data_IF_644058756179
#
_entry.id   IF_644058756179
#
_cell.length_a   1.000
_cell.length_b   1.000
_cell.length_c   1.000
_cell.angle_alpha   90.00
_cell.angle_beta   90.00
_cell.angle_gamma   90.00
#
_symmetry.space_group_name_H-M   'P 1'
#
loop_
_entity.id
_entity.type
_entity.pdbx_description
1 polymer ?
#
# COMPACT_ATOMS: atom_id res chain seq x y z
N UNK A 1 -1.22 21.18 -9.45
CA UNK A 1 -1.62 20.12 -9.06
C UNK A 1 -2.35 20.59 -7.81
N UNK A 2 -3.74 19.76 -7.43
CA UNK A 2 -4.02 19.79 -5.65
C UNK A 2 -4.07 18.44 -5.28
N UNK A 3 -3.98 18.72 -4.23
CA UNK A 3 -4.26 16.79 -3.44
C UNK A 3 -5.52 16.18 -3.74
N UNK A 4 -6.86 17.15 -3.94
CA UNK A 4 -7.89 16.50 -4.32
C UNK A 4 -7.49 15.78 -5.45
N UNK A 5 -7.36 16.47 -7.08
CA UNK A 5 -7.10 15.98 -8.23
C UNK A 5 -6.11 14.51 -7.83
N UNK A 6 -5.09 14.51 -7.27
CA UNK A 6 -4.38 13.52 -7.14
C UNK A 6 -4.94 12.41 -6.11
N UNK A 7 -5.48 12.33 -5.31
CA UNK A 7 -6.88 11.61 -4.68
C UNK A 7 -7.59 11.23 -5.77
N UNK A 8 -8.55 11.64 -6.48
CA UNK A 8 -9.47 11.49 -7.45
C UNK A 8 -8.80 10.40 -8.60
N UNK A 9 -7.26 10.60 -8.70
CA UNK A 9 -6.80 9.70 -9.86
C UNK A 9 -6.45 8.78 -9.21
N UNK A 10 -6.03 8.65 -7.70
CA UNK A 10 -5.15 6.96 -7.17
C UNK A 10 -7.07 7.23 -6.96
N UNK A 11 -8.14 7.39 -6.15
CA UNK A 11 -8.76 6.29 -6.69
C UNK A 11 -9.77 6.04 -7.26
N UNK A 12 -9.77 6.12 -8.66
CA UNK A 12 -9.94 5.73 -9.79
C UNK A 12 -8.83 4.74 -10.52
N UNK A 13 -7.64 4.53 -10.23
CA UNK A 13 -7.26 3.27 -10.48
C UNK A 13 -7.05 2.47 -9.47
N UNK A 14 -7.82 2.72 -7.81
CA UNK A 14 -7.59 1.52 -7.37
C UNK A 14 -8.65 0.60 -7.25
N UNK A 15 -9.97 1.73 -7.52
CA UNK A 15 -11.01 0.88 -7.83
C UNK A 15 -11.28 0.34 -9.06
N UNK A 16 -10.17 0.54 -10.57
CA UNK A 16 -10.10 -0.39 -11.46
C UNK A 16 -9.64 -1.18 -11.28
N UNK A 17 -8.72 -1.29 -10.45
CA UNK A 17 -7.51 -2.48 -9.62
C UNK A 17 -8.59 -3.59 -9.24
N UNK A 18 -9.29 -3.31 -8.22
CA UNK A 18 -9.96 -4.12 -7.51
C UNK A 18 -11.23 -4.74 -8.30
N UNK A 19 -11.66 -3.51 -9.23
CA UNK A 19 -13.06 -4.27 -10.53
C UNK A 19 -12.21 -5.23 -11.45
N UNK A 20 -11.09 -5.57 -11.45
CA UNK A 20 -10.07 -6.53 -12.01
C UNK A 20 -10.30 -7.84 -11.30
N UNK A 21 -10.23 -7.67 -10.44
CA UNK A 21 -9.98 -8.64 -9.39
C UNK A 21 -11.29 -10.17 -9.77
N UNK A 22 -10.59 -11.32 -10.08
CA UNK A 22 -11.31 -12.23 -10.73
C UNK A 22 -12.83 -12.68 -10.83
N UNK A 23 -13.55 -13.10 -11.54
CA UNK A 23 -14.55 -13.34 -11.11
C UNK A 23 -14.46 -14.97 -10.49
N UNK A 24 -13.95 -15.76 -10.99
CA UNK A 24 -13.26 -17.24 -10.43
C UNK A 24 -13.58 -17.86 -9.19
N UNK A 25 -12.44 -16.90 -8.22
CA UNK A 25 -11.57 -16.67 -6.77
C UNK A 25 -12.66 -15.71 -5.95
N UNK A 26 -13.30 -14.90 -6.27
CA UNK A 26 -13.94 -13.43 -5.72
C UNK A 26 -14.09 -13.71 -4.70
N UNK A 27 -14.89 -15.26 -4.07
CA UNK A 27 -15.51 -14.92 -2.68
C UNK A 27 -14.30 -16.23 -1.83
N UNK A 28 -13.24 -16.79 -2.55
CA UNK A 28 -11.73 -16.97 -2.09
C UNK A 28 -11.19 -16.14 -1.47
N UNK A 29 -10.88 -14.52 -1.71
CA UNK A 29 -9.99 -13.38 -1.85
C UNK A 29 -10.70 -12.88 -0.35
N UNK A 30 -9.75 -13.13 0.48
CA UNK A 30 -9.98 -12.50 2.04
C UNK A 30 -9.05 -11.15 2.83
N UNK A 31 -8.56 -11.34 1.73
CA UNK A 31 -7.64 -9.71 2.23
C UNK A 31 -7.38 -8.55 0.80
N UNK A 32 -6.96 -7.89 0.67
CA UNK A 32 -6.58 -6.81 -1.00
C UNK A 32 -4.93 -6.12 -0.16
N UNK A 33 -4.19 -6.55 -0.80
CA UNK A 33 -2.49 -5.62 -0.56
C UNK A 33 -2.77 -4.90 -1.28
N UNK A 34 -1.98 -3.82 -0.20
CA UNK A 34 -1.38 -2.44 -0.96
C UNK A 34 0.46 -2.83 -0.24
N UNK A 35 0.86 -3.10 -1.46
CA UNK A 35 2.40 -3.25 -1.28
C UNK A 35 3.37 -1.47 -1.40
N UNK A 36 3.37 -1.31 -0.45
CA UNK A 36 4.10 0.27 -0.68
C UNK A 36 6.08 0.01 -0.85
N UNK A 37 6.72 0.70 -2.04
CA UNK A 37 7.18 0.62 -2.38
C UNK A 37 7.91 1.50 -2.89
N UNK A 38 9.53 2.02 -3.30
CA UNK A 38 9.48 3.16 -4.21
C UNK A 38 10.39 2.40 -5.60
N UNK A 39 9.69 2.82 -6.73
CA UNK A 39 9.99 2.59 -8.09
C UNK A 39 11.62 3.10 -7.82
N UNK A 40 12.73 1.80 -8.21
CA UNK A 40 14.09 2.15 -8.78
C UNK A 40 14.52 2.38 -7.14
N UNK A 41 14.28 2.21 -6.13
CA UNK A 41 14.24 2.94 -4.79
C UNK A 41 14.98 4.67 -4.78
N UNK A 42 13.93 4.87 -5.71
CA UNK A 42 13.76 6.62 -5.67
C UNK A 42 12.59 6.79 -4.81
N UNK A 43 12.93 7.49 -3.87
CA UNK A 43 11.81 8.22 -2.57
C UNK A 43 10.94 9.01 -3.15
N UNK A 44 11.45 9.40 -4.54
CA UNK A 44 10.49 10.87 -5.25
C UNK A 44 9.76 9.76 -6.13
N UNK A 45 9.81 9.00 -6.33
CA UNK A 45 8.76 7.94 -7.02
C UNK A 45 7.91 6.81 -5.96
N UNK A 46 7.21 7.14 -5.03
CA UNK A 46 6.85 5.95 -3.94
C UNK A 46 5.83 5.40 -4.95
N UNK A 47 5.41 4.13 -4.45
CA UNK A 47 4.26 3.31 -5.33
C UNK A 47 3.58 2.24 -4.68
N UNK A 48 2.56 2.28 -4.80
CA UNK A 48 1.46 1.19 -4.08
C UNK A 48 1.45 0.35 -5.39
N UNK A 49 1.27 -1.15 -5.44
CA UNK A 49 1.28 -2.60 -5.57
C UNK A 49 0.49 -3.08 -5.48
N UNK A 50 -0.82 -3.18 -6.06
CA UNK A 50 -2.59 -3.54 -5.52
C UNK A 50 -1.97 -4.96 -5.98
N UNK A 51 -2.37 -6.08 -4.96
CA UNK A 51 -2.66 -7.42 -4.63
C UNK A 51 -3.91 -7.80 -4.22
N UNK A 52 -3.74 -8.88 -4.49
CA UNK A 52 -4.67 -9.91 -2.71
C UNK A 52 -4.34 -11.24 -2.31
N UNK A 53 -4.99 -12.18 -1.56
CA UNK A 53 -4.43 -13.12 -1.05
C UNK A 53 -5.86 -13.75 -1.22
N UNK A 54 -5.96 -15.28 -1.28
CA UNK A 54 -7.06 -15.83 -0.81
C UNK A 54 -7.02 -17.53 0.16
N UNK A 55 -8.30 -17.69 0.00
CA UNK A 55 -7.85 -18.64 1.28
C UNK A 55 -7.18 -19.96 0.83
N UNK A 56 -7.57 -20.39 -0.35
CA UNK A 56 -6.73 -21.25 -1.10
C UNK A 56 -5.46 -21.12 -0.97
N UNK A 57 -5.06 -19.91 -1.19
CA UNK A 57 -3.23 -20.02 -0.85
C UNK A 57 -2.50 -19.74 0.45
N UNK A 58 -3.69 -19.80 1.48
CA UNK A 58 -3.35 -19.97 2.98
C UNK A 58 -3.22 -21.14 2.89
N UNK A 59 -4.06 -22.33 2.22
CA UNK A 59 -3.86 -23.63 2.63
C UNK A 59 -2.01 -24.48 1.92
N UNK A 60 -2.13 -23.68 1.03
CA UNK A 60 -0.94 -23.82 0.26
C UNK A 60 0.36 -23.29 1.10
N UNK A 61 -0.10 -22.75 1.59
CA UNK A 61 1.71 -21.56 2.32
C UNK A 61 1.55 -22.44 3.62
N UNK A 62 0.35 -22.79 4.15
CA UNK A 62 1.04 -23.50 6.04
C UNK A 62 1.74 -24.87 5.40
N UNK A 63 1.94 -25.46 4.65
CA UNK A 63 3.25 -26.47 4.90
C UNK A 63 4.65 -25.74 5.09
N UNK A 64 4.08 -24.45 4.51
CA UNK A 64 6.17 -23.79 4.65
C UNK A 64 6.18 -22.40 5.79
N UNK A 65 4.78 -22.05 6.05
CA UNK A 65 4.85 -21.37 7.24
C UNK A 65 4.98 -22.09 8.31
N UNK A 66 5.64 -21.42 9.56
CA UNK A 66 5.50 -21.65 10.97
C UNK A 66 4.29 -22.09 11.69
N UNK A 67 3.11 -21.19 10.93
CA UNK A 67 1.89 -21.22 11.69
C UNK A 67 0.76 -20.61 10.91
N UNK A 68 -0.09 -20.99 10.80
CA UNK A 68 -1.35 -20.63 10.08
C UNK A 68 -1.48 -18.77 9.84
N UNK A 69 -1.45 -18.67 11.29
CA UNK A 69 -1.60 -16.75 11.30
C UNK A 69 -0.25 -16.37 9.68
N UNK A 70 0.51 -16.53 10.54
CA UNK A 70 1.91 -16.63 9.09
C UNK A 70 1.64 -16.89 8.11
N UNK A 71 1.32 -17.39 7.49
CA UNK A 71 0.69 -18.44 6.50
C UNK A 71 -0.53 -17.18 5.64
N UNK A 72 -1.31 -17.02 6.61
CA UNK A 72 -2.23 -15.98 6.11
C UNK A 72 -2.05 -14.64 5.83
N UNK A 73 -0.93 -13.80 7.00
CA UNK A 73 -0.83 -13.12 7.13
C UNK A 73 0.72 -12.31 6.56
N UNK A 74 1.57 -13.21 6.96
CA UNK A 74 2.56 -12.69 6.38
C UNK A 74 2.98 -12.71 4.70
N UNK A 75 2.95 -11.42 3.95
CA UNK A 75 3.59 -11.10 2.67
C UNK A 75 4.41 -12.20 2.09
N UNK A 76 5.01 -12.64 2.05
CA UNK A 76 5.92 -13.75 1.71
C UNK A 76 5.27 -14.88 1.24
N UNK A 77 4.31 -15.45 1.82
CA UNK A 77 3.48 -16.30 1.39
C UNK A 77 2.24 -16.32 0.66
N UNK A 78 2.12 -15.15 0.18
CA UNK A 78 0.68 -14.72 -0.75
C UNK A 78 1.31 -15.09 -1.87
N UNK A 79 0.11 -14.63 -2.81
CA UNK A 79 -0.12 -14.88 -4.36
C UNK A 79 1.13 -14.16 -5.32
N UNK A 80 1.28 -13.64 -4.44
CA UNK A 80 2.02 -11.95 -5.36
C UNK A 80 2.23 -11.57 -6.63
N UNK A 81 0.77 -11.66 -6.79
CA UNK A 81 -0.16 -11.13 -8.03
C UNK A 81 -0.32 -9.87 -7.94
N UNK A 82 -0.51 -8.54 -9.44
CA UNK A 82 -0.24 -7.85 -9.29
C UNK A 82 -1.39 -7.34 -9.97
N UNK A 83 -2.50 -6.53 -9.69
CA UNK A 83 -3.69 -6.08 -10.76
C UNK A 83 -3.65 -4.52 -10.61
N UNK A 84 -3.25 -3.61 -10.76
CA UNK A 84 -2.48 -2.39 -10.82
C UNK A 84 -1.80 -1.49 -10.03
N UNK A 85 -1.59 -0.53 -9.97
CA UNK A 85 -0.66 -0.03 -9.04
C UNK A 85 -1.16 1.85 -9.26
N UNK A 86 -0.52 2.46 -8.30
CA UNK A 86 -0.57 3.93 -7.81
C UNK A 86 0.92 4.61 -7.50
N UNK A 87 1.10 5.34 -8.31
CA UNK A 87 2.35 6.31 -8.02
C UNK A 87 3.39 6.06 -9.03
N UNK A 88 4.70 5.84 -8.67
CA UNK A 88 5.76 5.48 -9.40
C UNK A 88 6.26 6.59 -9.94
N UNK A 89 6.10 6.46 -11.34
CA UNK A 89 6.58 7.49 -12.26
C UNK A 89 5.28 7.81 -13.00
N UNK A 90 4.52 8.51 -11.77
CA UNK A 90 3.00 9.44 -11.73
C UNK A 90 3.63 11.13 -12.11
N UNK A 91 3.43 11.20 -13.50
CA UNK A 91 3.50 12.88 -13.89
C UNK A 91 2.63 13.70 -12.55
N UNK A 92 1.51 13.22 -12.10
CA UNK A 92 0.80 14.21 -11.48
C UNK A 92 1.36 14.34 -10.05
N UNK A 93 1.39 13.06 -9.50
CA UNK A 93 2.10 12.92 -8.39
C UNK A 93 3.55 14.20 -8.20
N UNK A 94 4.53 13.43 -8.99
CA UNK A 94 5.59 14.72 -9.12
C UNK A 94 5.39 15.90 -9.07
N UNK A 95 4.60 16.19 -10.22
CA UNK A 95 4.41 17.98 -10.04
C UNK A 95 3.63 18.16 -8.99
N UNK A 96 2.67 17.64 -8.31
CA UNK A 96 2.02 17.60 -7.12
C UNK A 96 3.47 17.91 -6.11
N UNK A 97 4.33 17.08 -5.40
CA UNK A 97 5.34 17.13 -4.76
C UNK A 97 6.17 18.51 -5.08
N UNK A 98 6.55 18.90 -6.24
CA UNK A 98 7.18 20.15 -6.95
C UNK A 98 6.52 21.19 -6.22
N UNK A 99 5.16 21.33 -6.75
CA UNK A 99 4.01 22.57 -6.05
C UNK A 99 4.24 22.39 -4.29
N UNK A 100 4.42 21.84 -3.72
CA UNK A 100 4.12 21.34 -2.31
C UNK A 100 5.97 21.53 -2.02
N UNK A 101 6.54 22.34 -2.74
CA UNK A 101 8.29 22.12 -2.20
C UNK A 101 8.96 20.76 -1.63
N UNK A 102 8.44 19.74 -1.93
CA UNK A 102 9.14 18.54 -0.90
C UNK A 102 9.74 17.73 -2.67
N UNK A 103 9.95 18.54 -3.41
CA UNK A 103 10.76 17.24 -4.57
C UNK A 103 12.08 17.62 -4.83
N UNK A 104 13.03 17.39 -5.16
CA UNK A 104 14.27 17.50 -5.44
C UNK A 104 14.84 16.88 -7.27
N UNK A 105 15.86 17.05 -7.47
CA UNK A 105 16.12 16.84 -9.32
C UNK A 105 17.15 15.86 -8.62
N UNK A 106 17.82 14.65 -9.25
CA UNK A 106 19.20 13.58 -9.28
C UNK A 106 20.55 15.11 -8.87
N UNK A 107 20.35 16.45 -9.97
CA UNK A 107 21.47 17.08 -9.64
C UNK A 107 21.47 17.53 -8.58
N UNK A 108 20.11 18.34 -7.86
CA UNK A 108 20.40 18.64 -6.21
C UNK A 108 20.90 17.41 -5.29
N UNK A 109 20.47 16.62 -5.56
CA UNK A 109 20.68 15.15 -4.68
C UNK A 109 22.50 14.90 -4.73
N UNK A 110 22.93 14.95 -6.03
CA UNK A 110 24.68 14.54 -6.17
C UNK A 110 25.38 16.05 -5.77
N UNK A 111 24.81 17.30 -5.48
CA UNK A 111 25.23 18.60 -4.54
C UNK A 111 24.77 18.39 -3.42
N UNK A 112 24.02 17.74 -2.45
CA UNK A 112 24.27 17.45 -1.42
C UNK A 112 24.80 16.53 -0.60
N UNK A 113 25.08 15.66 -1.47
CA UNK A 113 26.03 13.87 -1.18
C UNK A 113 27.37 15.14 -0.80
N UNK A 114 28.15 15.29 -2.52
CA UNK A 114 29.12 16.48 -2.16
C UNK A 114 29.44 17.21 -1.25
N UNK A 115 28.06 18.21 -0.76
CA UNK A 115 28.37 18.52 0.10
C UNK A 115 27.93 18.25 1.61
N UNK A 116 28.49 17.20 1.82
CA UNK A 116 27.27 16.65 3.33
C UNK A 116 26.13 17.14 3.98
N UNK A 117 25.00 17.32 2.93
CA UNK A 117 23.62 18.08 3.13
C UNK A 117 22.74 17.19 3.26
N UNK A 118 23.15 15.85 2.98
CA UNK A 118 21.66 14.65 2.78
C UNK A 118 21.12 14.75 3.64
N UNK A 119 20.78 15.35 5.03
CA UNK A 119 19.85 14.85 6.10
C UNK A 119 18.65 15.85 5.24
N UNK A 120 19.00 16.85 4.96
CA UNK A 120 17.69 18.05 4.20
C UNK A 120 17.04 17.37 3.04
N UNK A 121 17.67 16.80 2.38
CA UNK A 121 16.76 16.19 1.42
C UNK A 121 15.99 14.17 2.17
N UNK A 122 16.59 13.70 3.12
CA UNK A 122 16.15 12.99 3.89
C UNK A 122 14.87 12.92 4.41
N UNK A 123 14.75 14.38 5.12
CA UNK A 123 13.74 14.93 5.77
C UNK A 123 12.49 14.83 4.41
N UNK A 124 13.12 15.45 3.28
CA UNK A 124 12.20 15.63 2.05
C UNK A 124 11.55 14.02 1.35
N UNK A 125 12.48 13.14 1.45
CA UNK A 125 12.02 12.12 1.35
C UNK A 125 11.02 11.53 2.27
N UNK A 126 11.05 12.13 3.81
CA UNK A 126 9.93 11.51 4.70
C UNK A 126 8.67 12.07 4.36
N UNK A 127 8.73 13.12 4.17
CA UNK A 127 7.87 14.42 3.78
C UNK A 127 6.99 13.88 2.64
N UNK A 128 7.80 13.52 1.26
CA UNK A 128 6.73 12.93 0.22
C UNK A 128 6.63 11.72 0.66
N UNK A 129 6.73 11.09 1.40
CA UNK A 129 6.46 9.46 1.81
C UNK A 129 5.17 9.64 2.75
N UNK A 130 5.28 10.49 3.44
CA UNK A 130 3.78 10.54 4.53
C UNK A 130 3.19 11.24 4.12
N UNK A 131 3.01 12.08 3.01
CA UNK A 131 2.01 12.96 1.73
C UNK A 131 1.52 11.56 1.16
N UNK A 132 2.63 11.10 0.34
CA UNK A 132 1.95 9.48 -0.13
C UNK A 132 0.82 9.02 0.37
N UNK A 133 1.58 8.43 1.54
CA UNK A 133 0.80 7.18 2.18
C UNK A 133 -0.44 8.15 2.92
N UNK A 134 -0.80 9.30 3.36
CA UNK A 134 -1.85 10.04 3.84
C UNK A 134 -2.94 9.61 3.08
N UNK A 135 -2.86 9.83 1.34
CA UNK A 135 -3.65 10.33 0.23
C UNK A 135 -4.12 8.78 -0.15
N UNK A 136 -2.70 7.38 0.26
CA UNK A 136 -3.13 6.36 -0.08
C UNK A 136 -4.45 5.84 1.00
N UNK A 137 -4.67 6.18 2.19
CA UNK A 137 -4.92 6.11 3.57
C UNK A 137 -6.57 6.39 3.37
N UNK A 138 -6.26 7.97 2.50
CA UNK A 138 -7.89 8.30 1.89
C UNK A 138 -8.87 7.70 1.56
N UNK A 139 -8.05 7.22 0.30
CA UNK A 139 -8.48 6.34 -0.98
C UNK A 139 -8.61 4.80 -0.44
N UNK A 140 -8.30 4.60 0.62
CA UNK A 140 -9.31 3.26 1.14
C UNK A 140 -10.06 3.67 1.85
N UNK A 141 -9.84 4.55 2.60
CA UNK A 141 -11.20 4.73 3.65
C UNK A 141 -12.35 4.88 2.63
N UNK A 142 -12.34 5.78 1.83
CA UNK A 142 -13.58 6.05 0.32
C UNK A 142 -13.56 4.62 -0.17
N UNK A 143 -13.01 3.84 -0.46
CA UNK A 143 -13.19 2.57 -1.06
C UNK A 143 -14.01 1.99 0.18
N UNK A 144 -14.02 1.65 0.80
CA UNK A 144 -14.43 0.85 2.22
C UNK A 144 -16.10 1.55 1.96
N UNK A 145 -15.91 2.94 2.30
CA UNK A 145 -17.16 4.37 2.90
C UNK A 145 -18.23 3.61 1.13
N UNK A 146 -17.28 3.85 0.13
CA UNK A 146 -18.60 3.77 -0.88
C UNK A 146 -18.86 2.16 -1.25
N UNK A 147 -18.29 0.91 -0.37
CA UNK A 147 -19.01 -0.18 -1.02
C UNK A 147 -18.21 -0.75 -1.45
N UNK A 148 -17.13 -0.37 -2.45
CA UNK A 148 -16.74 -1.08 -3.78
C UNK A 148 -16.13 -1.87 -3.69
N UNK A 149 -15.59 -1.98 -2.69
CA UNK A 149 -15.05 -3.87 -2.01
C UNK A 149 -15.70 -4.93 -1.88
N UNK A 150 -16.72 -4.63 -1.19
CA UNK A 150 -18.17 -5.64 -0.95
C UNK A 150 -18.48 -5.64 -1.94
N UNK A 151 -19.19 -4.42 -2.51
CA UNK A 151 -19.91 -4.94 -4.45
C UNK A 151 -19.02 -5.87 -4.93
N UNK A 152 -17.94 -5.26 -5.63
CA UNK A 152 -17.03 -6.57 -6.26
C UNK A 152 -17.11 -7.84 -5.81
N UNK A 153 -16.68 -8.01 -4.30
CA UNK A 153 -16.09 -9.00 -3.64
C UNK A 153 -17.12 -10.29 -2.97
N UNK A 154 -19.00 -9.05 -3.18
CA UNK A 154 -19.79 -9.60 -1.87
C UNK A 154 -19.45 -10.18 -0.39
N UNK A 155 -18.44 -9.33 -0.24
CA UNK A 155 -17.94 -8.91 1.16
C UNK A 155 -16.73 -8.20 1.29
N UNK A 156 -17.31 -7.77 2.67
CA UNK A 156 -15.83 -6.77 3.15
C UNK A 156 -14.85 -7.70 3.36
N UNK A 157 -13.79 -7.00 3.26
CA UNK A 157 -12.63 -7.20 3.52
C UNK A 157 -11.09 -6.08 3.68
N UNK A 158 -10.55 -6.80 4.62
CA UNK A 158 -9.25 -5.73 4.91
C UNK A 158 -8.44 -5.27 3.69
N UNK A 159 -8.32 -4.14 3.79
CA UNK A 159 -7.06 -3.92 2.58
C UNK A 159 -5.42 -3.56 3.83
N UNK A 160 -4.66 -4.52 3.33
CA UNK A 160 -3.42 -4.76 3.94
C UNK A 160 -2.48 -3.51 3.63
N UNK A 161 -2.03 -2.80 4.34
CA UNK A 161 -1.05 -1.84 3.60
C UNK A 161 -0.02 -2.05 4.23
N UNK A 162 1.37 -2.53 3.41
CA UNK A 162 2.42 -3.14 3.84
C UNK A 162 4.04 -2.43 3.18
N UNK A 163 5.01 -3.18 3.53
CA UNK A 163 6.01 -3.08 3.14
C UNK A 163 6.58 -5.06 3.27
N UNK A 164 7.65 -4.95 3.29
CA UNK A 164 7.97 -6.01 2.80
C UNK A 164 8.34 -7.01 4.51
N UNK A 165 8.55 -6.36 5.25
CA UNK A 165 8.74 -6.34 6.52
C UNK A 165 6.94 -5.46 7.46
N UNK A 166 6.47 -6.31 8.61
CA UNK A 166 5.52 -6.21 9.19
C UNK A 166 6.32 -5.10 10.84
N UNK A 167 6.48 -3.85 10.74
CA UNK A 167 6.98 -2.96 11.76
C UNK A 167 5.62 -2.33 12.03
N UNK A 168 6.23 -1.05 12.92
CA UNK A 168 5.05 -0.25 13.46
C UNK A 168 4.36 0.95 12.54
N UNK A 169 4.76 1.00 11.53
CA UNK A 169 4.45 2.21 10.11
C UNK A 169 3.88 1.56 9.73
N UNK A 170 3.66 0.24 8.55
CA UNK A 170 2.77 -0.40 8.01
C UNK A 170 1.86 -0.94 8.84
N UNK A 171 1.58 -1.24 10.00
CA UNK A 171 0.78 -1.41 10.89
C UNK A 171 -0.12 -0.23 11.10
N UNK A 172 0.56 0.88 11.22
CA UNK A 172 -0.19 2.16 11.19
C UNK A 172 -1.09 2.60 10.20
N UNK A 173 -0.81 1.99 8.90
CA UNK A 173 -1.22 2.58 7.83
C UNK A 173 -2.28 1.50 7.81
N UNK A 174 -2.44 0.13 8.08
CA UNK A 174 -3.41 -0.98 8.37
C UNK A 174 -4.27 0.01 8.98
N UNK A 175 -3.95 0.50 10.04
CA UNK A 175 -5.18 0.57 11.22
C UNK A 175 -5.82 1.54 10.54
N UNK A 176 -5.01 2.92 10.21
CA UNK A 176 -5.67 4.09 9.87
C UNK A 176 -6.81 4.24 8.61
N UNK A 177 -6.11 3.04 7.53
CA UNK A 177 -7.31 2.71 6.48
C UNK A 177 -8.41 1.98 6.49
N UNK A 178 -8.73 1.18 7.55
CA UNK A 178 -9.37 -0.02 7.43
C UNK A 178 -10.53 0.20 8.78
N UNK A 179 -11.95 -0.11 8.77
CA UNK A 179 -12.80 -0.51 9.88
C UNK A 179 -11.90 -1.53 10.89
N UNK A 180 -11.88 -1.51 12.24
CA UNK A 180 -11.49 -2.05 12.52
C UNK A 180 -11.23 -3.39 12.92
N UNK A 181 -12.90 -3.97 12.63
CA UNK A 181 -13.76 -5.05 12.93
C UNK A 181 -12.82 -6.00 11.78
N UNK A 182 -12.33 -5.29 10.44
CA UNK A 182 -12.12 -6.06 9.22
C UNK A 182 -10.64 -6.24 9.75
N UNK A 183 -9.97 -5.45 10.73
CA UNK A 183 -8.00 -6.08 11.08
C UNK A 183 -7.80 -6.51 12.29
N UNK A 184 -8.53 -7.02 12.89
CA UNK A 184 -8.67 -7.17 14.59
C UNK A 184 -7.68 -8.51 14.63
N UNK A 185 -7.87 -9.94 12.85
CA UNK A 185 -7.55 -11.00 13.24
C UNK A 185 -5.97 -10.59 13.06
N UNK A 186 -5.88 -9.65 11.41
CA UNK A 186 -4.06 -9.07 11.32
C UNK A 186 -3.39 -8.41 12.77
N UNK A 187 -4.55 -7.42 13.38
CA UNK A 187 -3.57 -7.41 14.08
C UNK A 187 -3.06 -7.85 15.57
N UNK A 188 -4.12 -8.90 15.84
CA UNK A 188 -3.82 -9.87 16.78
C UNK A 188 -2.25 -10.85 16.47
N UNK A 189 -2.13 -11.38 15.01
CA UNK A 189 -1.12 -12.04 14.63
C UNK A 189 -0.13 -11.09 14.60
N UNK A 190 0.13 -9.94 14.23
CA UNK A 190 1.33 -8.82 14.46
C UNK A 190 1.46 -8.74 15.81
N UNK A 191 0.33 -8.41 17.34
CA UNK A 191 0.88 -8.71 18.28
C UNK A 191 1.23 -10.29 18.91
N UNK A 192 0.92 -10.61 18.57
CA UNK A 192 1.28 -12.23 18.88
C UNK A 192 2.54 -13.07 18.03
N UNK A 193 3.16 -11.74 17.62
CA UNK A 193 4.39 -11.98 16.57
C UNK A 193 4.98 -13.42 15.81
N UNK A 194 3.95 -13.16 14.94
CA UNK A 194 3.42 -14.49 13.47
C UNK A 194 4.02 -13.80 12.34
N UNK A 195 4.06 -12.54 12.44
CA UNK A 195 4.51 -11.59 11.22
C UNK A 195 5.78 -10.91 11.04
#
# INVERSE_FOLDING_TARGET
>A
MNRETLFESFYTKAEKAIKKMGKQYIKDIYAISFWKDNLEDDPRCPVITIGYNTLTQVEVAKRNASSLMEAKWNYAFWLQNEVGTIGGNDKNLRLYFKEANLFYTQQEYSRAEKNGEENKLDEQDDQMQSVFMDIIISVIQELHKKGVIKEQLGKEVPVIVHELEYYDLPIMWTTRSNPKSLIDEFLKSYNDGCL
#
